data_IF_270351424503
#
_entry.id   IF_270351424503
#
_cell.length_a   1.000
_cell.length_b   1.000
_cell.length_c   1.000
_cell.angle_alpha   90.00
_cell.angle_beta   90.00
_cell.angle_gamma   90.00
#
_symmetry.space_group_name_H-M   'P 1'
#
loop_
_entity.id
_entity.type
_entity.pdbx_description
1 polymer ?
#
# COMPACT_ATOMS: atom_id res chain seq x y z
N UNK A 1 -4.94 7.88 14.26
CA UNK A 1 -4.20 7.19 14.37
C UNK A 1 -4.71 6.00 15.36
N UNK A 2 -5.08 4.90 14.89
CA UNK A 2 -4.87 3.49 16.10
C UNK A 2 -4.11 2.62 15.74
N UNK A 3 -3.28 2.01 16.77
CA UNK A 3 -2.14 1.52 17.29
C UNK A 3 -2.65 -0.02 17.71
N UNK A 4 -2.94 -1.34 16.54
CA UNK A 4 -3.45 -2.29 17.50
C UNK A 4 -2.41 -2.94 18.31
N UNK A 5 -2.68 -3.37 18.85
CA UNK A 5 -1.89 -3.97 20.31
C UNK A 5 -1.90 -5.47 20.45
N UNK A 6 -1.31 -6.34 20.94
CA UNK A 6 -1.41 -7.67 20.86
C UNK A 6 -0.22 -8.48 22.22
N UNK A 7 -1.27 -9.22 22.70
CA UNK A 7 -0.23 -9.73 24.63
C UNK A 7 0.35 -11.09 23.61
N UNK A 8 1.24 -10.92 23.87
CA UNK A 8 2.11 -12.26 23.75
C UNK A 8 2.35 -13.34 25.45
N UNK A 9 1.95 -14.37 25.66
CA UNK A 9 1.64 -15.19 26.41
C UNK A 9 2.94 -15.22 27.24
N UNK A 10 3.75 -14.81 27.25
CA UNK A 10 4.98 -15.25 27.84
C UNK A 10 6.27 -14.39 27.34
N UNK A 11 7.37 -14.60 27.85
CA UNK A 11 8.67 -14.32 27.60
C UNK A 11 9.31 -15.16 26.89
N UNK A 12 9.29 -16.29 26.97
CA UNK A 12 10.07 -17.79 26.30
C UNK A 12 8.91 -18.50 25.97
N UNK A 13 9.50 -19.56 24.78
CA UNK A 13 8.63 -20.26 24.03
C UNK A 13 8.96 -21.41 24.71
N UNK A 14 8.60 -22.36 25.24
CA UNK A 14 8.38 -23.84 26.32
C UNK A 14 9.42 -24.57 24.92
N UNK A 15 10.28 -25.68 25.58
CA UNK A 15 10.76 -26.29 24.86
C UNK A 15 9.99 -27.95 24.72
N UNK A 16 9.21 -27.78 23.39
CA UNK A 16 8.36 -29.15 23.07
C UNK A 16 9.54 -30.38 22.87
N UNK A 17 8.29 -31.16 22.62
CA UNK A 17 8.83 -32.86 22.47
C UNK A 17 9.71 -32.77 21.18
N UNK A 18 9.38 -32.13 20.37
CA UNK A 18 10.42 -31.81 18.99
C UNK A 18 11.88 -31.50 19.02
N UNK A 19 12.08 -30.89 20.57
CA UNK A 19 13.34 -30.32 21.01
C UNK A 19 13.86 -29.12 20.72
N UNK A 20 15.53 -28.48 21.09
CA UNK A 20 15.64 -27.07 21.57
C UNK A 20 15.56 -26.28 20.25
N UNK A 21 16.32 -26.55 19.06
CA UNK A 21 16.01 -26.54 18.28
C UNK A 21 14.85 -26.47 17.41
N UNK A 22 13.70 -26.86 17.15
CA UNK A 22 12.49 -26.46 16.22
C UNK A 22 11.66 -25.53 16.97
N UNK A 23 11.44 -25.78 18.61
CA UNK A 23 10.80 -24.49 19.27
C UNK A 23 11.68 -23.24 18.94
N UNK A 24 12.88 -23.25 19.12
CA UNK A 24 14.08 -22.04 18.33
C UNK A 24 13.61 -21.54 17.09
N UNK A 25 13.51 -22.46 15.92
CA UNK A 25 12.94 -22.02 15.03
C UNK A 25 11.34 -21.57 14.85
N UNK A 26 10.56 -21.87 15.66
CA UNK A 26 9.28 -21.63 16.00
C UNK A 26 9.10 -20.57 16.34
N UNK A 27 9.97 -19.90 17.56
CA UNK A 27 9.90 -18.95 17.76
C UNK A 27 10.32 -17.79 17.21
N UNK A 28 11.21 -18.01 16.02
CA UNK A 28 12.16 -16.59 15.10
C UNK A 28 10.90 -16.29 14.13
N UNK A 29 9.74 -17.47 13.73
CA UNK A 29 8.59 -17.45 12.87
C UNK A 29 7.89 -16.70 13.44
N UNK A 30 7.23 -16.63 14.85
CA UNK A 30 5.88 -15.85 15.63
C UNK A 30 6.84 -15.01 15.37
N UNK A 31 7.95 -14.51 16.12
CA UNK A 31 9.03 -12.77 16.17
C UNK A 31 8.51 -12.31 14.54
N UNK A 32 8.99 -13.32 13.23
CA UNK A 32 8.22 -12.72 11.76
C UNK A 32 7.32 -12.58 12.30
N UNK A 33 6.40 -13.41 12.04
CA UNK A 33 4.88 -12.87 12.24
C UNK A 33 4.78 -11.48 12.81
N UNK A 34 5.01 -11.40 13.90
CA UNK A 34 4.62 -10.16 14.99
C UNK A 34 5.25 -8.85 14.12
N UNK A 35 6.12 -9.12 13.36
CA UNK A 35 7.38 -8.00 12.63
C UNK A 35 6.33 -7.92 11.72
N UNK A 36 6.00 -8.50 10.62
CA UNK A 36 5.01 -8.27 9.79
C UNK A 36 3.73 -7.77 10.00
N UNK A 37 3.17 -8.17 11.40
CA UNK A 37 1.54 -7.36 11.86
C UNK A 37 2.25 -6.06 12.39
N UNK A 38 3.43 -5.38 12.76
CA UNK A 38 3.86 -4.55 12.80
C UNK A 38 4.10 -3.36 11.28
N UNK A 39 4.64 -3.87 10.49
CA UNK A 39 4.90 -3.38 9.28
C UNK A 39 3.27 -3.23 8.49
N UNK A 40 2.55 -3.98 8.90
CA UNK A 40 1.05 -3.92 8.38
C UNK A 40 0.22 -2.64 9.12
N UNK A 41 0.60 -2.54 10.38
CA UNK A 41 0.09 -1.66 11.24
C UNK A 41 0.81 0.08 10.50
N UNK A 42 2.08 0.05 10.54
CA UNK A 42 2.80 1.39 10.34
C UNK A 42 2.03 1.51 8.58
N UNK A 43 2.23 0.55 7.91
CA UNK A 43 1.53 1.06 6.44
C UNK A 43 0.39 1.24 6.39
N UNK A 44 -0.54 1.01 7.18
CA UNK A 44 -2.38 1.21 7.39
C UNK A 44 -2.10 2.83 8.02
N UNK A 45 -1.01 3.39 9.11
CA UNK A 45 -1.38 4.57 9.57
C UNK A 45 -1.09 5.35 8.62
N UNK A 46 0.37 5.21 7.64
CA UNK A 46 1.37 5.88 6.99
C UNK A 46 -0.22 6.18 5.71
N UNK A 47 -0.78 5.12 4.89
CA UNK A 47 -2.09 4.94 4.14
C UNK A 47 -3.08 6.05 4.46
N UNK A 48 -3.13 6.38 5.92
CA UNK A 48 -4.15 6.66 6.13
C UNK A 48 -4.15 8.70 5.88
N UNK A 49 -2.95 8.31 6.65
CA UNK A 49 -2.08 9.74 7.09
C UNK A 49 -2.47 10.48 5.57
N UNK A 50 -1.52 9.90 4.80
CA UNK A 50 -1.42 10.13 3.22
C UNK A 50 -2.73 10.56 2.15
N UNK A 51 -3.29 9.97 2.43
CA UNK A 51 -5.18 9.71 1.96
C UNK A 51 -5.79 11.02 2.76
N UNK A 52 -5.37 11.46 3.70
CA UNK A 52 -6.22 12.58 4.23
C UNK A 52 -5.15 13.89 3.96
N UNK A 53 -3.76 13.99 3.73
CA UNK A 53 -2.81 14.66 2.91
C UNK A 53 -3.32 15.04 1.43
N UNK A 54 -3.71 14.20 1.00
CA UNK A 54 -4.32 14.39 -0.60
C UNK A 54 -5.76 14.94 -0.56
N UNK A 55 -6.66 14.74 0.52
CA UNK A 55 -7.98 15.14 0.74
C UNK A 55 -7.55 16.50 0.77
N UNK A 56 -7.02 16.60 2.00
CA UNK A 56 -6.95 18.46 2.39
C UNK A 56 -6.35 19.01 1.21
N UNK A 57 -5.56 18.88 0.67
CA UNK A 57 -5.14 19.51 -0.38
C UNK A 57 -6.02 19.63 -1.77
N UNK A 58 -7.23 18.84 -2.09
CA UNK A 58 -7.94 19.03 -2.73
C UNK A 58 -9.29 19.87 -2.57
N UNK A 59 -8.75 19.84 -1.10
CA UNK A 59 -9.87 21.15 -0.62
C UNK A 59 -9.38 22.67 -0.57
N UNK A 60 -8.13 22.39 -0.64
CA UNK A 60 -7.18 24.03 -0.68
C UNK A 60 -6.84 24.29 -2.21
N UNK A 61 -7.10 23.52 -2.83
CA UNK A 61 -6.65 23.92 -4.61
C UNK A 61 -7.32 24.83 -5.13
N UNK A 62 -6.52 25.91 -6.17
CA UNK A 62 -7.76 26.97 -6.40
C UNK A 62 -7.60 28.05 -5.63
N UNK A 63 -6.88 28.30 -4.64
CA UNK A 63 -6.89 29.35 -3.55
C UNK A 63 -6.47 30.70 -4.65
N UNK A 64 -7.40 31.73 -4.64
CA UNK A 64 -7.27 33.29 -5.03
C UNK A 64 -5.55 34.05 -5.06
N UNK A 65 -4.90 33.26 -3.93
CA UNK A 65 -3.46 33.61 -3.59
C UNK A 65 -2.82 32.82 -4.71
N UNK A 66 -2.77 31.68 -5.03
CA UNK A 66 -2.28 30.49 -5.99
C UNK A 66 -2.58 31.37 -7.58
N UNK A 67 -3.92 31.99 -8.36
CA UNK A 67 -3.99 32.82 -8.94
C UNK A 67 -3.38 33.99 -9.01
N UNK A 68 -3.01 34.68 -8.21
CA UNK A 68 -2.56 35.81 -8.33
C UNK A 68 -1.22 35.98 -8.19
N UNK A 69 -0.45 35.29 -7.61
CA UNK A 69 1.11 34.78 -7.82
C UNK A 69 1.56 34.33 -9.27
N UNK A 70 0.18 33.44 -9.98
CA UNK A 70 0.75 33.06 -11.16
C UNK A 70 0.41 34.12 -12.23
N UNK A 71 -0.63 35.37 -12.44
CA UNK A 71 -0.65 36.43 -12.75
C UNK A 71 0.40 37.52 -12.66
N UNK A 72 1.38 37.18 -11.32
CA UNK A 72 2.37 37.99 -11.17
C UNK A 72 3.32 37.76 -11.90
N UNK A 73 3.65 36.22 -12.06
CA UNK A 73 5.00 35.71 -12.67
C UNK A 73 5.10 35.93 -13.87
N UNK A 74 3.47 35.69 -14.69
CA UNK A 74 2.98 35.87 -15.99
C UNK A 74 3.79 37.08 -16.33
N UNK A 75 2.53 38.34 -15.56
CA UNK A 75 3.51 39.67 -15.94
C UNK A 75 4.72 39.75 -16.42
N UNK A 76 5.27 39.69 -15.50
CA UNK A 76 7.06 39.72 -15.46
C UNK A 76 7.54 39.04 -17.00
N UNK A 77 7.47 37.80 -17.17
CA UNK A 77 7.79 37.22 -17.87
C UNK A 77 7.01 37.38 -19.42
N UNK A 78 6.08 38.34 -19.16
CA UNK A 78 5.14 38.79 -20.72
C UNK A 78 5.98 40.16 -21.01
N UNK A 79 6.53 41.10 -19.88
CA UNK A 79 7.32 41.97 -19.98
C UNK A 79 8.03 41.61 -20.43
N UNK A 80 9.55 41.03 -19.80
CA UNK A 80 10.25 40.77 -20.16
C UNK A 80 10.61 40.53 -21.82
N UNK A 81 10.00 39.66 -22.20
CA UNK A 81 9.85 38.87 -23.45
C UNK A 81 9.16 40.13 -24.42
N UNK A 82 8.37 41.10 -24.25
CA UNK A 82 7.86 42.27 -25.33
C UNK A 82 9.33 42.93 -24.95
N UNK A 83 10.12 43.39 -24.37
CA UNK A 83 11.25 44.34 -24.37
C UNK A 83 12.23 43.71 -24.86
N UNK A 84 12.09 42.52 -25.71
CA UNK A 84 12.80 41.74 -26.97
C UNK A 84 12.22 41.73 -28.02
N UNK A 85 11.12 41.47 -28.14
CA UNK A 85 10.07 41.68 -29.27
C UNK A 85 8.73 42.32 -28.96
N UNK A 86 8.49 43.18 -29.49
CA UNK A 86 7.39 44.11 -29.90
C UNK A 86 6.11 42.91 -30.11
N UNK A 87 6.38 42.51 -30.85
CA UNK A 87 4.94 41.31 -31.40
C UNK A 87 5.67 39.59 -30.92
N UNK A 88 4.19 39.16 -29.74
CA UNK A 88 4.45 37.90 -29.42
C UNK A 88 4.03 37.35 -30.47
N UNK A 89 4.72 35.97 -30.82
CA UNK A 89 4.33 34.84 -31.32
C UNK A 89 3.28 34.07 -30.79
N UNK A 90 2.35 32.84 -31.14
CA UNK A 90 1.87 31.83 -30.70
C UNK A 90 2.73 31.11 -29.68
N UNK A 91 4.05 30.79 -30.24
CA UNK A 91 4.87 29.85 -29.68
C UNK A 91 5.51 30.75 -28.37
N UNK A 92 5.96 31.54 -28.70
CA UNK A 92 6.31 32.71 -27.38
C UNK A 92 5.48 32.61 -26.65
N UNK A 93 4.05 32.74 -26.62
CA UNK A 93 2.79 32.83 -25.61
C UNK A 93 2.77 31.46 -25.23
N UNK A 94 2.74 30.40 -25.64
CA UNK A 94 2.88 28.93 -25.27
C UNK A 94 4.62 28.81 -24.01
N UNK A 95 5.60 29.43 -24.78
CA UNK A 95 6.84 29.82 -23.73
C UNK A 95 6.56 30.19 -22.63
N UNK A 96 6.13 31.46 -22.61
CA UNK A 96 5.56 31.86 -21.51
C UNK A 96 4.54 31.46 -20.30
N UNK A 97 4.10 30.99 -20.88
CA UNK A 97 2.66 30.03 -19.99
C UNK A 97 3.56 28.73 -19.24
N UNK A 98 4.37 27.90 -19.82
CA UNK A 98 5.20 26.99 -19.76
C UNK A 98 5.97 27.33 -18.58
N UNK A 99 7.20 28.55 -18.82
CA UNK A 99 7.64 28.73 -17.91
C UNK A 99 7.16 28.80 -16.91
N UNK A 100 6.11 30.14 -16.91
CA UNK A 100 4.55 30.76 -16.09
C UNK A 100 4.74 29.30 -14.86
N UNK A 101 4.02 28.13 -15.38
CA UNK A 101 3.71 27.11 -14.73
C UNK A 101 4.52 26.66 -14.03
N UNK A 102 6.24 26.97 -14.61
CA UNK A 102 7.31 26.18 -14.00
C UNK A 102 8.18 26.77 -12.95
N UNK A 103 8.12 27.95 -13.10
CA UNK A 103 8.43 29.05 -11.61
C UNK A 103 7.32 28.58 -10.29
N UNK A 104 6.29 28.97 -11.13
CA UNK A 104 5.04 28.74 -10.38
C UNK A 104 5.15 27.52 -8.87
N UNK A 105 5.66 26.44 -9.84
CA UNK A 105 5.25 24.90 -9.02
C UNK A 105 6.83 24.75 -7.99
N UNK A 106 7.92 25.38 -8.65
CA UNK A 106 8.93 25.41 -7.71
C UNK A 106 8.92 26.13 -6.48
N UNK A 107 8.29 27.15 -6.81
CA UNK A 107 8.42 28.37 -5.53
C UNK A 107 7.42 27.37 -4.50
N UNK A 108 6.38 26.67 -5.18
CA UNK A 108 5.60 25.81 -3.99
C UNK A 108 6.45 24.56 -3.78
N UNK A 109 7.55 24.31 -4.46
CA UNK A 109 7.90 23.09 -3.55
C UNK A 109 9.38 23.64 -2.74
N UNK A 110 9.65 24.29 -3.07
CA UNK A 110 10.76 25.04 -2.27
C UNK A 110 10.20 25.58 -0.90
N UNK A 111 8.88 26.02 -1.29
CA UNK A 111 7.99 25.98 0.26
C UNK A 111 7.52 24.89 1.12
N UNK A 112 7.61 23.51 0.61
CA UNK A 112 7.82 22.64 1.04
C UNK A 112 6.09 21.50 0.64
N UNK A 113 5.86 22.24 -0.63
CA UNK A 113 4.30 22.30 -1.00
C UNK A 113 4.74 20.59 -2.23
N UNK A 114 4.58 19.48 -1.69
CA UNK A 114 4.91 18.07 -2.92
C UNK A 114 3.96 18.53 -3.97
N UNK A 115 4.28 17.93 -4.97
CA UNK A 115 3.44 17.91 -6.57
C UNK A 115 1.85 16.82 -6.02
N UNK A 116 1.12 16.85 -6.23
CA UNK A 116 0.19 16.22 -6.37
C UNK A 116 -0.02 14.83 -6.56
N UNK A 117 1.05 14.77 -7.84
CA UNK A 117 1.02 12.96 -8.16
C UNK A 117 2.26 12.87 -7.07
N UNK A 118 2.64 13.22 -6.17
CA UNK A 118 3.67 12.27 -5.53
C UNK A 118 3.00 12.14 -4.10
N UNK A 119 1.84 12.45 -3.85
CA UNK A 119 0.76 12.40 -2.97
C UNK A 119 0.13 11.01 -3.17
N UNK A 120 -0.44 11.15 -4.32
CA UNK A 120 -0.64 9.94 -5.24
C UNK A 120 -0.11 8.76 -5.13
N UNK A 121 1.34 8.61 -5.32
CA UNK A 121 2.18 7.86 -4.92
C UNK A 121 2.69 7.16 -3.64
N UNK A 122 2.61 8.58 -3.18
CA UNK A 122 2.59 7.93 -1.51
C UNK A 122 1.96 6.87 -0.82
N UNK A 123 0.25 7.51 -1.55
CA UNK A 123 -0.53 5.76 -0.55
C UNK A 123 -0.47 4.81 -1.43
N UNK A 124 -0.02 5.06 -2.71
CA UNK A 124 0.53 3.73 -3.59
C UNK A 124 1.46 2.59 -2.46
N UNK A 125 2.42 3.68 -2.17
CA UNK A 125 3.32 2.97 -1.86
C UNK A 125 3.04 2.47 -0.47
N UNK A 126 2.22 3.25 0.62
CA UNK A 126 1.69 2.25 1.80
C UNK A 126 0.60 1.21 1.47
N UNK A 127 -0.29 1.84 0.51
CA UNK A 127 -0.68 0.32 0.49
C UNK A 127 -0.20 -0.92 0.02
N UNK A 128 0.78 -0.80 -1.19
CA UNK A 128 1.60 -2.06 -1.34
C UNK A 128 2.52 -2.54 -0.21
N UNK A 129 3.19 -1.75 0.56
CA UNK A 129 3.34 -2.09 2.02
C UNK A 129 3.03 -2.95 2.95
N UNK A 130 1.63 -2.59 2.99
CA UNK A 130 0.80 -2.92 3.73
C UNK A 130 -0.08 -4.55 3.24
N UNK A 131 0.00 -4.32 2.33
CA UNK A 131 -0.18 -5.88 0.82
C UNK A 131 1.21 -7.08 1.00
N UNK A 132 2.30 -6.25 1.07
CA UNK A 132 3.35 -7.14 1.19
C UNK A 132 3.55 -7.76 2.19
N UNK A 133 3.54 -7.03 3.77
CA UNK A 133 3.18 -7.24 4.89
C UNK A 133 2.12 -8.14 5.03
N UNK A 134 0.98 -8.39 4.70
CA UNK A 134 0.00 -9.34 5.09
C UNK A 134 0.08 -10.59 4.21
N UNK A 135 0.68 -10.37 2.72
CA UNK A 135 1.00 -11.84 2.20
C UNK A 135 2.43 -12.57 2.46
N UNK A 136 3.30 -11.78 3.46
CA UNK A 136 4.25 -12.50 4.43
C UNK A 136 3.85 -13.09 5.34
N UNK A 137 2.91 -12.42 6.51
CA UNK A 137 2.50 -13.05 7.29
C UNK A 137 1.77 -14.34 6.79
N UNK A 138 0.98 -14.06 6.11
CA UNK A 138 -0.08 -15.63 5.46
C UNK A 138 1.01 -16.71 5.13
N UNK A 139 2.02 -16.37 4.44
CA UNK A 139 3.27 -17.41 4.16
C UNK A 139 4.19 -18.17 5.19
N UNK A 140 4.36 -16.90 6.25
CA UNK A 140 4.62 -17.20 7.61
C UNK A 140 4.15 -18.32 8.14
N UNK A 141 2.98 -18.20 8.52
CA UNK A 141 1.75 -18.62 8.83
C UNK A 141 1.87 -20.48 8.26
N UNK A 142 1.76 -19.96 7.57
CA UNK A 142 1.94 -21.81 6.64
C UNK A 142 3.09 -22.20 6.70
N UNK A 143 4.24 -21.60 6.19
CA UNK A 143 5.14 -22.25 7.13
C UNK A 143 5.31 -22.94 8.58
N UNK A 144 4.72 -22.26 9.46
CA UNK A 144 4.54 -22.43 10.57
C UNK A 144 3.58 -23.62 10.75
N UNK A 145 2.26 -23.79 10.05
CA UNK A 145 1.52 -24.77 10.11
C UNK A 145 2.09 -26.13 9.89
N UNK A 146 3.20 -26.05 8.77
CA UNK A 146 3.71 -27.03 7.95
C UNK A 146 4.91 -28.29 8.31
N UNK A 147 5.34 -27.47 10.08
CA UNK A 147 6.24 -27.98 10.51
C UNK A 147 5.87 -28.63 11.60
N UNK A 148 6.62 -29.89 11.51
CA UNK A 148 6.58 -31.32 12.76
C UNK A 148 6.83 -30.57 14.33
N UNK A 149 5.82 -31.21 15.22
CA UNK A 149 5.78 -29.96 16.33
C UNK A 149 5.03 -28.83 16.91
N UNK A 150 4.25 -28.30 15.63
CA UNK A 150 3.62 -27.07 15.96
C UNK A 150 1.89 -27.09 16.54
N UNK A 151 1.54 -26.67 16.96
CA UNK A 151 -0.05 -26.90 17.51
C UNK A 151 -1.28 -27.11 16.27
N UNK A 152 -1.61 -28.28 16.08
CA UNK A 152 -2.56 -28.69 15.68
C UNK A 152 -3.71 -27.86 14.64
N UNK A 153 -3.95 -26.81 15.52
CA UNK A 153 -5.56 -25.85 15.58
C UNK A 153 -4.10 -25.13 13.72
N UNK A 154 -3.00 -25.11 13.98
CA UNK A 154 -2.38 -23.64 13.55
C UNK A 154 -2.80 -23.70 11.79
N UNK A 155 -3.24 -25.17 11.27
CA UNK A 155 -3.75 -25.07 9.95
C UNK A 155 -4.96 -24.45 9.32
N UNK A 156 -6.06 -24.62 10.69
CA UNK A 156 -7.16 -23.77 10.67
C UNK A 156 -7.16 -22.82 10.57
N UNK A 157 -6.01 -22.00 11.26
CA UNK A 157 -5.86 -20.41 11.59
C UNK A 157 -5.46 -20.58 9.91
N UNK A 158 -4.58 -20.92 9.44
CA UNK A 158 -3.80 -20.26 7.85
C UNK A 158 -5.16 -20.36 6.71
N UNK A 159 -6.07 -21.74 6.81
CA UNK A 159 -6.89 -21.61 6.22
C UNK A 159 -7.88 -20.37 6.65
N UNK A 160 -7.84 -20.17 7.67
CA UNK A 160 -8.78 -18.88 8.46
C UNK A 160 -8.71 -17.80 7.74
N UNK A 161 -7.45 -17.27 7.79
CA UNK A 161 -6.21 -16.42 7.20
C UNK A 161 -6.69 -16.35 5.77
N UNK A 162 -6.64 -17.69 4.73
CA UNK A 162 -6.96 -17.39 3.47
C UNK A 162 -7.90 -16.94 3.11
N UNK A 163 -8.94 -17.71 3.77
CA UNK A 163 -10.75 -16.99 3.55
C UNK A 163 -10.93 -16.12 3.84
N UNK A 164 -10.27 -15.42 5.18
CA UNK A 164 -10.06 -13.73 5.16
C UNK A 164 -9.67 -13.11 4.07
N UNK A 165 -8.45 -13.61 3.49
CA UNK A 165 -8.16 -13.02 2.32
C UNK A 165 -7.65 -13.50 0.88
N UNK A 166 -8.98 -13.87 0.31
CA UNK A 166 -8.82 -14.82 -0.99
C UNK A 166 -7.60 -14.33 -2.38
N UNK A 167 -7.70 -12.84 -2.14
CA UNK A 167 -7.22 -12.14 -3.37
C UNK A 167 -6.05 -11.95 -3.30
N UNK A 168 -5.38 -11.92 -1.99
CA UNK A 168 -3.91 -11.61 -1.75
C UNK A 168 -3.04 -11.98 -2.12
N UNK A 169 -2.75 -13.79 -2.56
CA UNK A 169 -1.64 -13.66 -3.16
C UNK A 169 -1.73 -13.60 -5.19
N UNK A 170 -2.54 -13.38 -4.91
CA UNK A 170 -3.03 -13.04 -6.44
C UNK A 170 -2.40 -11.64 -6.87
N UNK A 171 -2.95 -10.87 -5.89
CA UNK A 171 -2.61 -9.31 -6.05
C UNK A 171 -1.24 -9.83 -5.63
N UNK A 172 -0.12 -9.88 -4.59
CA UNK A 172 1.28 -9.31 -4.38
C UNK A 172 1.81 -10.02 -5.34
N UNK A 173 1.53 -11.45 -5.85
CA UNK A 173 2.50 -12.02 -7.05
C UNK A 173 2.06 -11.11 -8.39
N UNK A 174 0.93 -10.45 -8.51
CA UNK A 174 1.07 -9.39 -9.83
C UNK A 174 1.70 -8.21 -9.42
N UNK A 175 2.02 -7.56 -8.21
CA UNK A 175 2.82 -6.45 -7.56
C UNK A 175 4.45 -7.10 -7.89
N UNK A 176 4.92 -7.89 -7.79
CA UNK A 176 6.05 -8.52 -7.93
C UNK A 176 6.48 -9.05 -9.49
N UNK A 177 5.86 -8.80 -10.29
CA UNK A 177 5.52 -8.86 -11.53
C UNK A 177 4.76 -8.03 -12.79
N UNK A 178 4.59 -6.84 -11.71
CA UNK A 178 4.37 -5.02 -12.51
C UNK A 178 5.35 -4.83 -13.75
N UNK A 179 6.01 -5.34 -14.18
CA UNK A 179 7.52 -4.94 -14.94
C UNK A 179 7.05 -5.97 -16.14
N UNK A 180 6.48 -6.92 -16.22
CA UNK A 180 6.25 -8.45 -17.07
C UNK A 180 4.69 -7.73 -17.49
N UNK A 181 3.67 -7.12 -16.43
CA UNK A 181 2.44 -6.63 -16.75
C UNK A 181 2.14 -5.40 -17.55
N UNK A 182 3.30 -4.38 -17.51
CA UNK A 182 3.48 -3.04 -18.23
C UNK A 182 4.16 -3.21 -19.82
N UNK A 183 4.73 -4.70 -20.39
CA UNK A 183 4.80 -5.14 -21.47
C UNK A 183 3.75 -5.49 -22.45
N UNK A 184 2.08 -5.64 -21.49
CA UNK A 184 0.83 -5.68 -22.51
C UNK A 184 0.41 -7.42 -21.73
N UNK A 185 -0.46 -7.36 -22.01
CA UNK A 185 -1.24 -9.01 -21.96
C UNK A 185 -0.96 -9.29 -23.37
N UNK A 186 -0.38 -9.32 -23.89
CA UNK A 186 0.35 -9.91 -25.37
C UNK A 186 0.34 -11.94 -25.27
N UNK A 187 -1.49 -12.48 -25.95
CA UNK A 187 -1.49 -13.42 -26.46
C UNK A 187 -2.58 -14.34 -25.46
N UNK A 188 -3.53 -14.51 -26.42
CA UNK A 188 -4.30 -16.10 -26.72
C UNK A 188 -5.42 -16.45 -25.63
N UNK A 189 -6.69 -16.70 -26.20
CA UNK A 189 -7.77 -16.51 -25.59
C UNK A 189 -8.10 -16.23 -24.08
N UNK A 190 -8.76 -15.05 -24.27
CA UNK A 190 -9.58 -14.35 -22.97
C UNK A 190 -10.97 -14.87 -23.47
N UNK A 191 -11.26 -16.06 -21.91
CA UNK A 191 -11.97 -15.51 -21.47
C UNK A 191 -12.87 -14.69 -20.63
N UNK A 192 -13.65 -13.88 -20.94
CA UNK A 192 -14.42 -12.62 -20.84
C UNK A 192 -13.93 -11.98 -19.72
N UNK A 193 -13.24 -11.04 -19.50
CA UNK A 193 -12.89 -9.53 -18.23
C UNK A 193 -14.28 -9.49 -17.68
N UNK A 194 -14.07 -10.32 -16.63
CA UNK A 194 -15.67 -9.57 -15.69
C UNK A 194 -15.57 -8.28 -15.65
N UNK A 195 -16.99 -7.73 -15.75
CA UNK A 195 -17.18 -6.25 -15.62
C UNK A 195 -16.41 -5.56 -14.61
N UNK A 196 -15.32 -4.44 -14.81
CA UNK A 196 -14.91 -3.89 -13.54
C UNK A 196 -15.78 -2.93 -13.53
N UNK A 197 -16.38 -2.67 -12.06
CA UNK A 197 -17.61 -1.82 -11.94
C UNK A 197 -17.89 -0.53 -12.64
N UNK A 198 -18.98 -0.53 -12.59
CA UNK A 198 -19.79 0.65 -13.31
C UNK A 198 -19.05 2.46 -13.64
N UNK A 199 -17.76 2.81 -12.87
CA UNK A 199 -17.22 3.92 -13.23
C UNK A 199 -15.61 3.67 -13.41
N UNK A 200 -15.33 2.46 -13.89
CA UNK A 200 -14.09 1.94 -14.47
C UNK A 200 -14.47 1.97 -15.90
N UNK A 201 -13.96 2.30 -16.99
CA UNK A 201 -13.83 1.80 -18.15
C UNK A 201 -14.12 0.25 -18.01
N UNK A 202 -15.00 -0.75 -18.44
CA UNK A 202 -14.40 -2.21 -17.91
C UNK A 202 -13.59 -2.49 -19.35
N UNK A 203 -12.60 -3.11 -18.71
CA UNK A 203 -11.70 -3.79 -19.65
C UNK A 203 -12.51 -4.34 -20.59
N UNK A 204 -12.67 -3.98 -21.43
CA UNK A 204 -13.46 -4.85 -22.92
C UNK A 204 -12.24 -5.13 -23.71
N UNK A 205 -12.89 -6.38 -24.52
CA UNK A 205 -12.12 -6.81 -25.32
C UNK A 205 -10.49 -6.10 -25.98
N UNK A 206 -9.26 -6.73 -24.86
CA UNK A 206 -8.46 -5.79 -25.39
C UNK A 206 -7.98 -4.32 -24.18
N UNK A 207 -8.92 -4.61 -22.94
CA UNK A 207 -8.69 -3.61 -22.09
C UNK A 207 -7.03 -3.03 -21.65
N UNK A 208 -6.51 -2.05 -21.24
CA UNK A 208 -5.30 -1.71 -20.61
C UNK A 208 -5.44 -2.23 -18.94
N UNK A 209 -4.21 -3.23 -18.55
CA UNK A 209 -4.54 -3.76 -17.27
C UNK A 209 -4.41 -2.67 -16.12
N UNK A 210 -5.25 -3.23 -15.71
CA UNK A 210 -4.98 -1.75 -14.25
C UNK A 210 -4.06 -2.36 -13.01
N UNK A 211 -3.28 -1.36 -13.39
CA UNK A 211 -1.63 -1.62 -12.59
C UNK A 211 -1.80 -0.55 -11.34
N UNK A 212 -1.00 -1.11 -10.15
CA UNK A 212 -1.36 -0.12 -8.98
C UNK A 212 -2.75 0.81 -8.93
N UNK A 213 -3.86 0.23 -9.14
CA UNK A 213 -5.23 1.10 -8.79
C UNK A 213 -5.84 1.03 -7.35
N UNK A 214 -5.67 2.33 -6.95
CA UNK A 214 -6.01 2.21 -5.50
C UNK A 214 -7.53 3.38 -5.34
N UNK A 215 -8.36 2.57 -4.68
CA UNK A 215 -9.82 3.54 -4.88
C UNK A 215 -10.27 3.51 -2.91
N UNK A 216 -10.51 4.46 -2.43
CA UNK A 216 -10.69 4.17 -1.38
C UNK A 216 -9.76 3.47 -0.17
N UNK A 217 -10.33 2.84 0.32
CA UNK A 217 -9.49 2.17 1.12
C UNK A 217 -9.40 0.83 0.29
N UNK A 218 -9.68 0.60 -0.81
CA UNK A 218 -9.14 -1.13 -1.60
C UNK A 218 -7.86 -0.75 -2.91
N UNK A 219 -6.96 -1.11 -2.49
CA UNK A 219 -6.11 -1.69 -3.77
C UNK A 219 -6.15 -2.96 -4.84
N UNK A 220 -5.50 -2.71 -5.94
CA UNK A 220 -6.07 -3.83 -6.50
C UNK A 220 -5.01 -3.67 -8.08
N UNK A 221 -4.97 -4.94 -8.52
CA UNK A 221 -3.68 -5.14 -9.73
C UNK A 221 -4.65 -6.32 -10.70
N UNK A 222 -4.67 -6.00 -11.86
CA UNK A 222 -5.04 -6.87 -13.37
C UNK A 222 -4.33 -8.13 -13.07
N UNK A 223 -4.75 -9.38 -12.58
CA UNK A 223 -3.96 -10.63 -12.83
C UNK A 223 -3.88 -10.95 -14.50
N UNK A 224 -3.32 -12.10 -14.74
CA UNK A 224 -2.56 -12.57 -15.75
C UNK A 224 -3.29 -12.95 -16.93
N UNK A 225 -4.51 -13.21 -16.22
CA UNK A 225 -5.55 -13.78 -16.88
C UNK A 225 -6.65 -12.91 -17.59
N UNK A 226 -6.05 -11.60 -16.82
CA UNK A 226 -7.26 -10.36 -16.73
C UNK A 226 -8.01 -10.43 -15.95
N UNK A 227 -8.43 -11.54 -14.77
CA UNK A 227 -8.83 -10.90 -13.71
C UNK A 227 -8.58 -9.74 -12.56
N UNK A 228 -9.29 -8.89 -12.27
CA UNK A 228 -9.02 -8.25 -11.25
C UNK A 228 -8.95 -8.75 -9.78
N UNK A 229 -7.70 -8.77 -9.46
CA UNK A 229 -7.82 -9.32 -7.51
C UNK A 229 -7.60 -7.89 -6.63
N UNK A 230 -8.24 -7.39 -5.58
CA UNK A 230 -8.11 -6.84 -4.87
C UNK A 230 -8.02 -7.02 -3.45
N UNK A 231 -7.20 -6.44 -2.59
CA UNK A 231 -7.10 -6.14 -0.90
C UNK A 231 -7.75 -5.22 -0.41
N UNK A 232 -8.26 -5.30 0.59
CA UNK A 232 -8.53 -3.85 1.03
C UNK A 232 -7.68 -3.60 2.48
N UNK A 233 -7.32 -2.32 2.09
CA UNK A 233 -6.38 -1.49 3.28
C UNK A 233 -6.89 -0.86 4.11
N UNK A 234 -7.59 -1.30 5.52
CA UNK A 234 -8.27 -0.93 6.45
C UNK A 234 -8.20 -1.45 7.74
N UNK A 235 -8.54 -1.21 8.71
CA UNK A 235 -8.51 -1.37 10.28
C UNK A 235 -9.43 -2.80 10.08
N UNK A 236 -10.00 -2.62 9.55
CA UNK A 236 -11.16 -4.32 9.41
C UNK A 236 -10.30 -5.50 8.85
N UNK A 237 -9.14 -5.34 8.13
CA UNK A 237 -8.57 -6.03 7.41
C UNK A 237 -7.70 -6.28 8.40
N UNK A 238 -7.04 -5.04 9.17
CA UNK A 238 -6.05 -5.38 10.31
C UNK A 238 -6.62 -6.15 11.81
N UNK A 239 -7.48 -6.20 11.70
CA UNK A 239 -8.42 -6.07 13.24
C UNK A 239 -8.90 -7.89 13.15
N UNK A 240 -8.68 -8.33 11.79
CA UNK A 240 -8.36 -9.68 11.31
C UNK A 240 -7.20 -10.00 11.61
N UNK A 241 -6.25 -9.71 10.98
CA UNK A 241 -4.85 -9.71 11.06
C UNK A 241 -4.33 -9.91 12.80
N UNK A 242 -4.45 -9.11 13.80
CA UNK A 242 -5.00 -9.09 14.98
C UNK A 242 -5.50 -10.37 15.54
N UNK A 243 -6.87 -10.90 15.13
CA UNK A 243 -7.18 -11.59 15.80
C UNK A 243 -6.54 -13.18 15.34
N UNK A 244 -5.88 -13.34 14.13
CA UNK A 244 -6.09 -14.71 14.02
C UNK A 244 -4.07 -14.67 14.54
N UNK A 245 -2.93 -13.10 14.44
CA UNK A 245 -1.65 -13.67 15.31
C UNK A 245 -2.06 -13.89 16.61
N UNK A 246 -3.23 -13.05 17.43
CA UNK A 246 -3.38 -13.42 19.07
C UNK A 246 -3.36 -15.17 18.88
N UNK A 247 -4.83 -15.34 18.33
CA UNK A 247 -4.85 -16.80 18.61
C UNK A 247 -3.87 -17.92 18.32
N UNK A 248 -2.58 -17.30 17.11
CA UNK A 248 -1.74 -18.27 17.05
C UNK A 248 -0.68 -17.95 17.80
N UNK A 249 -0.62 -16.74 18.77
CA UNK A 249 0.76 -16.69 19.95
C UNK A 249 0.27 -17.92 20.90
N UNK A 250 -1.25 -17.95 21.33
CA UNK A 250 -1.99 -18.05 22.52
C UNK A 250 -2.04 -19.82 22.21
N UNK A 251 -1.75 -20.28 20.77
CA UNK A 251 -1.89 -22.10 20.61
C UNK A 251 -0.27 -22.07 21.04
N UNK A 252 0.57 -21.69 21.55
CA UNK A 252 2.01 -22.07 21.73
C UNK A 252 1.94 -22.08 23.42
N UNK A 253 2.98 -23.39 23.82
CA UNK A 253 3.14 -22.89 25.63
C UNK A 253 3.91 -21.95 25.82
N UNK A 254 3.94 -21.18 26.78
CA UNK A 254 4.72 -20.09 27.13
C UNK A 254 5.12 -19.94 28.67
N UNK A 255 6.78 -19.59 28.83
CA UNK A 255 7.02 -19.43 30.48
C UNK A 255 7.85 -18.16 30.53
N UNK A 256 7.95 -17.50 31.61
CA UNK A 256 8.00 -16.09 31.66
C UNK A 256 7.00 -15.12 32.06
N UNK A 257 7.02 -14.20 31.85
CA UNK A 257 6.00 -12.86 32.08
C UNK A 257 5.75 -12.97 30.87
N UNK A 258 4.46 -12.31 30.75
CA UNK A 258 3.36 -11.85 29.57
C UNK A 258 3.66 -10.83 29.19
N UNK A 259 3.62 -10.44 27.81
CA UNK A 259 4.38 -9.01 27.00
C UNK A 259 2.96 -8.32 26.28
N UNK A 260 3.13 -7.12 26.57
CA UNK A 260 1.88 -6.40 25.95
C UNK A 260 2.73 -5.44 24.75
N UNK A 261 2.79 -5.80 23.41
CA UNK A 261 2.99 -5.32 22.39
C UNK A 261 2.21 -4.02 21.81
N UNK A 262 2.74 -3.19 21.11
CA UNK A 262 4.14 -2.93 20.68
C UNK A 262 4.36 -2.14 21.88
N UNK A 263 5.84 -2.62 22.62
CA UNK A 263 6.83 -1.42 23.22
C UNK A 263 6.70 0.10 23.48
N UNK A 264 6.48 0.15 24.22
CA UNK A 264 7.20 1.87 24.49
C UNK A 264 8.67 2.44 23.76
N UNK A 265 9.14 1.60 24.51
CA UNK A 265 10.53 1.52 24.43
C UNK A 265 11.14 0.33 23.88
N UNK A 266 12.18 0.82 22.80
CA UNK A 266 13.37 -0.86 22.45
C UNK A 266 14.40 -1.00 23.08
#
# INVERSE_FOLDING_TARGET
>A
MRILEITVPGSFLKIGEEGPVQSEENRRRLDFLTSQFYEANVSLIAFDASSTKQRLRQLLEGRPADEEQKREIHAELTSKYLALDADLDCKTQDQINLETEARFKRTKWQNGELPAGFLRTEIVIHARAFVYALDAFGKTLQLLSDTPGCPGDLTDRHQEFRRAFPDLTSVSDSLQRVADRAKGLRREKQTHPEPFRDQLAPAAEGGIPALNEQWGTRYGISAENGHYSEVEVSLATMEKLRGILQRTMDAFSWEGDQQHLPPQNG
#
